data_IF_816394456749
#
_entry.id   IF_816394456749
#
_cell.length_a   1.000
_cell.length_b   1.000
_cell.length_c   1.000
_cell.angle_alpha   90.00
_cell.angle_beta   90.00
_cell.angle_gamma   90.00
#
_symmetry.space_group_name_H-M   'P 1'
#
loop_
_entity.id
_entity.type
_entity.pdbx_description
1 polymer ?
#
# COMPACT_ATOMS: atom_id res chain seq x y z
N UNK A 1 35.66 94.84 -6.35
CA UNK A 1 34.72 94.47 -5.68
C UNK A 1 33.74 93.70 -6.83
N UNK A 2 32.56 93.25 -6.27
CA UNK A 2 31.70 92.41 -7.19
C UNK A 2 32.23 91.19 -8.44
N UNK A 3 32.14 89.64 -8.50
CA UNK A 3 31.05 88.90 -8.70
C UNK A 3 31.51 88.22 -9.86
N UNK A 4 31.50 87.27 -10.75
CA UNK A 4 30.96 85.89 -10.31
C UNK A 4 31.46 85.00 -11.32
N UNK A 5 31.10 83.51 -10.43
CA UNK A 5 30.75 82.69 -11.21
C UNK A 5 32.19 81.32 -11.41
N UNK A 6 32.65 80.41 -10.77
CA UNK A 6 31.92 78.54 -11.78
C UNK A 6 31.95 77.62 -10.87
N UNK A 7 30.69 77.40 -10.65
CA UNK A 7 30.47 75.90 -10.25
C UNK A 7 31.29 75.02 -11.07
N UNK A 8 31.88 73.81 -10.92
CA UNK A 8 31.25 72.81 -9.86
C UNK A 8 32.06 71.69 -10.63
N UNK A 9 32.28 70.34 -9.46
CA UNK A 9 31.75 68.75 -10.30
C UNK A 9 33.63 67.95 -9.15
N UNK A 10 33.02 68.06 -8.03
CA UNK A 10 33.33 66.72 -6.99
C UNK A 10 32.67 65.43 -7.87
N UNK A 11 32.78 64.50 -7.94
CA UNK A 11 32.47 63.15 -7.95
C UNK A 11 33.88 61.83 -8.49
N UNK A 12 34.57 61.44 -7.77
CA UNK A 12 35.16 60.57 -7.56
C UNK A 12 36.21 60.08 -6.61
N UNK A 13 35.46 59.66 -5.59
CA UNK A 13 36.24 59.12 -4.16
C UNK A 13 35.33 58.07 -3.39
N UNK A 14 34.55 57.81 -4.09
CA UNK A 14 33.69 57.12 -2.70
C UNK A 14 33.16 55.86 -3.09
N UNK A 15 33.49 54.88 -4.36
CA UNK A 15 33.40 54.06 -4.86
C UNK A 15 34.00 52.73 -5.11
N UNK A 16 35.48 52.66 -3.81
CA UNK A 16 36.44 51.33 -3.87
C UNK A 16 36.02 50.70 -2.26
N UNK A 17 35.38 51.46 -1.26
CA UNK A 17 35.45 50.92 0.14
C UNK A 17 33.86 49.89 -0.07
N UNK A 18 33.46 49.28 -0.55
CA UNK A 18 32.18 48.33 -0.47
C UNK A 18 32.05 46.84 -1.04
N UNK A 19 33.54 46.57 -1.76
CA UNK A 19 33.66 45.27 -2.76
C UNK A 19 34.17 44.12 -1.40
N UNK A 20 34.79 44.50 -0.27
CA UNK A 20 35.22 43.19 0.86
C UNK A 20 34.62 42.44 1.70
N UNK A 21 33.33 42.47 1.57
CA UNK A 21 32.38 42.15 2.34
C UNK A 21 32.78 40.18 2.42
N UNK A 22 33.51 39.44 3.28
CA UNK A 22 34.36 38.51 2.90
C UNK A 22 33.26 37.57 2.72
N UNK A 23 33.16 36.16 1.87
CA UNK A 23 32.56 35.31 1.73
C UNK A 23 32.79 34.59 2.49
N UNK A 24 32.53 34.35 3.91
CA UNK A 24 33.23 33.55 5.14
C UNK A 24 32.16 32.60 4.56
N UNK A 25 32.80 31.57 4.35
CA UNK A 25 31.72 30.23 3.74
C UNK A 25 30.85 29.77 5.06
N UNK A 26 30.01 29.81 5.22
CA UNK A 26 29.53 29.57 6.63
C UNK A 26 29.03 28.20 6.58
N UNK A 27 29.45 27.71 7.75
CA UNK A 27 29.42 26.33 8.01
C UNK A 27 28.17 26.06 9.00
N UNK A 28 27.69 24.89 8.83
CA UNK A 28 26.40 24.49 9.38
C UNK A 28 26.97 23.62 10.14
N UNK A 29 25.41 22.87 11.12
CA UNK A 29 25.09 21.48 11.38
C UNK A 29 23.95 20.78 11.04
N UNK A 30 23.28 21.85 10.87
CA UNK A 30 21.74 21.56 10.61
C UNK A 30 21.15 21.54 8.93
N UNK A 31 20.52 20.49 8.13
CA UNK A 31 20.50 20.73 6.94
C UNK A 31 19.23 19.89 6.91
N UNK A 32 18.89 20.45 5.27
CA UNK A 32 17.45 19.60 5.02
C UNK A 32 17.99 19.79 3.29
N UNK A 33 17.53 18.62 2.99
CA UNK A 33 18.13 17.53 1.70
C UNK A 33 16.68 17.06 0.80
N UNK A 34 16.38 17.41 0.01
CA UNK A 34 15.53 16.96 -0.73
C UNK A 34 16.35 16.52 -1.74
N UNK A 35 15.75 15.32 -2.60
CA UNK A 35 15.97 14.73 -4.09
C UNK A 35 15.05 14.06 -4.62
N UNK A 36 15.14 13.95 -5.50
CA UNK A 36 13.88 14.05 -6.53
C UNK A 36 14.35 12.53 -7.18
N UNK A 37 14.61 11.63 -6.61
CA UNK A 37 15.24 10.23 -7.13
C UNK A 37 15.07 9.26 -5.65
N UNK A 38 14.19 8.20 -6.37
CA UNK A 38 13.48 6.96 -4.93
C UNK A 38 14.10 5.77 -5.96
N UNK A 39 15.31 5.41 -6.49
CA UNK A 39 15.34 4.20 -6.97
C UNK A 39 16.46 3.79 -5.88
N UNK A 40 16.43 4.49 -4.67
CA UNK A 40 17.10 4.03 -3.44
C UNK A 40 16.08 3.96 -2.14
N UNK A 41 16.07 2.86 -1.30
CA UNK A 41 14.93 2.79 -0.53
C UNK A 41 15.23 3.43 0.61
N UNK A 42 14.53 4.27 1.57
CA UNK A 42 14.75 4.91 2.89
C UNK A 42 15.56 4.48 3.90
N UNK A 43 15.07 2.95 4.16
CA UNK A 43 15.86 2.65 5.02
C UNK A 43 17.77 2.62 4.54
N UNK A 44 17.98 2.25 3.28
CA UNK A 44 19.01 2.30 2.25
C UNK A 44 20.01 4.09 2.63
N UNK A 45 19.09 4.89 2.42
CA UNK A 45 19.61 6.26 3.01
C UNK A 45 19.72 6.63 3.96
N UNK A 46 18.65 6.00 5.01
CA UNK A 46 18.94 6.16 6.54
C UNK A 46 20.32 5.60 7.33
N UNK A 47 20.18 4.26 6.64
CA UNK A 47 21.49 3.31 7.10
C UNK A 47 23.02 4.13 6.65
N UNK A 48 23.46 4.53 5.24
CA UNK A 48 24.52 5.36 4.93
C UNK A 48 24.63 6.74 5.65
N UNK A 49 23.77 7.44 5.83
CA UNK A 49 23.78 8.30 7.04
C UNK A 49 23.80 8.20 8.14
N UNK A 50 22.92 7.71 8.84
CA UNK A 50 23.24 7.85 10.43
C UNK A 50 24.68 7.71 10.56
N UNK A 51 25.87 7.51 10.50
CA UNK A 51 26.37 7.49 11.27
C UNK A 51 27.11 8.86 10.66
N UNK A 52 27.12 9.36 10.50
CA UNK A 52 27.34 11.10 9.84
C UNK A 52 26.48 12.27 10.94
N UNK A 53 25.69 11.55 11.22
CA UNK A 53 24.55 12.13 12.25
C UNK A 53 24.42 11.90 13.81
N UNK A 54 24.07 12.62 14.19
CA UNK A 54 23.79 12.84 15.63
C UNK A 54 22.05 13.12 15.63
N UNK A 55 21.17 13.67 14.11
CA UNK A 55 20.03 13.13 14.44
C UNK A 55 19.88 13.08 12.63
N UNK A 56 19.18 12.26 12.40
CA UNK A 56 18.72 11.91 11.15
C UNK A 56 16.95 11.44 11.40
N UNK A 57 16.75 11.96 10.01
CA UNK A 57 15.15 12.07 9.50
C UNK A 57 15.22 11.69 8.22
N UNK A 58 14.46 10.97 7.25
CA UNK A 58 14.43 10.13 6.17
C UNK A 58 12.67 10.33 5.87
N UNK A 59 11.87 11.25 5.25
CA UNK A 59 10.89 10.93 4.89
C UNK A 59 10.66 10.78 3.34
N UNK A 60 9.42 10.25 2.64
CA UNK A 60 8.96 10.05 1.33
C UNK A 60 7.70 10.67 1.51
N UNK A 61 7.72 12.20 0.59
CA UNK A 61 6.76 13.08 0.84
C UNK A 61 6.65 13.49 -1.03
N UNK A 62 5.47 13.55 -1.69
CA UNK A 62 4.97 14.24 -3.22
C UNK A 62 5.81 15.59 -2.61
N UNK A 63 6.31 15.81 -3.88
CA UNK A 63 6.92 17.36 -4.23
C UNK A 63 6.05 18.23 -4.96
N UNK A 64 5.78 19.35 -5.44
CA UNK A 64 4.96 19.93 -6.44
C UNK A 64 4.40 19.91 -7.32
N UNK A 65 4.89 18.98 -7.98
CA UNK A 65 4.92 17.76 -9.26
C UNK A 65 4.04 16.84 -8.35
N UNK A 66 3.53 16.10 -7.29
CA UNK A 66 3.58 15.13 -6.80
C UNK A 66 4.43 13.78 -7.13
N UNK A 67 5.56 13.94 -7.50
CA UNK A 67 6.20 12.80 -7.67
C UNK A 67 7.14 12.57 -6.22
N UNK A 68 7.28 11.34 -6.03
CA UNK A 68 8.00 11.35 -4.48
C UNK A 68 9.48 11.56 -4.48
N UNK A 69 9.56 12.05 -3.39
CA UNK A 69 10.90 12.82 -3.10
C UNK A 69 11.17 12.61 -1.96
N UNK A 70 12.69 11.91 -1.39
CA UNK A 70 13.14 12.13 -0.14
C UNK A 70 13.55 13.47 0.29
N UNK A 71 12.69 13.84 1.33
CA UNK A 71 12.89 14.78 1.88
C UNK A 71 14.04 14.56 3.78
N UNK A 72 14.96 14.58 3.59
CA UNK A 72 15.48 14.02 4.68
C UNK A 72 16.45 15.65 5.99
N UNK A 73 15.90 15.45 7.06
CA UNK A 73 16.83 15.95 7.70
C UNK A 73 17.85 15.86 8.10
N UNK A 74 18.85 16.64 8.38
CA UNK A 74 19.91 16.28 9.07
C UNK A 74 20.96 16.95 10.37
N UNK A 75 20.94 16.37 11.31
CA UNK A 75 22.07 17.02 12.40
C UNK A 75 22.92 16.13 12.21
N UNK A 76 24.46 17.20 12.01
CA UNK A 76 25.56 16.56 11.36
C UNK A 76 26.62 16.64 12.84
N UNK A 77 27.13 15.45 12.79
CA UNK A 77 28.39 15.19 14.35
C UNK A 77 29.28 16.68 13.96
N UNK A 78 29.81 17.19 13.00
CA UNK A 78 30.26 18.20 12.65
C UNK A 78 29.93 19.22 11.95
N UNK A 79 30.74 20.38 12.05
CA UNK A 79 30.34 21.71 11.36
C UNK A 79 30.58 21.76 9.76
N UNK A 80 30.06 21.49 8.96
CA UNK A 80 30.21 21.30 7.62
C UNK A 80 29.49 22.16 6.59
N UNK A 81 29.72 22.38 5.57
CA UNK A 81 29.76 23.23 4.15
C UNK A 81 28.43 22.56 3.44
N UNK A 82 28.19 23.54 2.52
CA UNK A 82 26.35 22.56 1.79
C UNK A 82 27.54 21.42 0.83
N UNK A 83 28.16 21.90 0.27
CA UNK A 83 29.70 21.68 -0.87
C UNK A 83 29.62 19.86 -0.08
N UNK A 84 30.06 20.09 1.03
CA UNK A 84 30.32 18.82 1.78
C UNK A 84 29.04 17.63 1.34
N UNK A 85 27.76 18.12 2.36
CA UNK A 85 26.71 17.42 2.21
C UNK A 85 26.30 16.85 0.83
N UNK A 86 26.63 18.21 0.34
CA UNK A 86 26.11 17.96 -1.58
C UNK A 86 27.21 16.44 -1.73
N UNK A 87 27.95 16.91 -1.65
CA UNK A 87 29.15 14.99 -2.00
C UNK A 87 28.93 13.82 -1.33
N UNK A 88 28.28 14.12 -0.08
CA UNK A 88 27.64 12.78 0.87
C UNK A 88 27.23 12.22 -0.12
N UNK A 89 25.88 13.22 0.23
CA UNK A 89 24.49 13.07 -0.55
C UNK A 89 24.73 12.56 -2.43
N UNK A 90 25.06 12.84 -2.97
CA UNK A 90 25.54 12.40 -4.19
C UNK A 90 25.99 11.17 -4.40
N UNK A 91 27.21 10.54 -2.80
CA UNK A 91 27.51 9.01 -2.73
C UNK A 91 26.47 8.11 -2.74
N UNK A 92 25.76 8.84 -1.79
CA UNK A 92 24.52 7.87 -1.54
C UNK A 92 23.29 7.85 -2.43
N UNK A 93 23.40 8.66 -3.85
CA UNK A 93 22.83 8.31 -4.66
C UNK A 93 23.09 8.09 -6.11
N UNK A 94 24.55 7.88 -6.08
CA UNK A 94 25.10 7.92 -7.38
C UNK A 94 25.25 6.43 -8.11
N UNK A 95 24.81 6.66 -9.47
CA UNK A 95 24.99 6.04 -10.31
C UNK A 95 26.93 6.36 -10.64
N UNK A 96 27.37 5.58 -11.58
CA UNK A 96 28.41 6.37 -11.77
C UNK A 96 29.00 7.42 -12.92
N UNK A 97 29.54 8.86 -12.86
CA UNK A 97 29.24 10.13 -13.07
C UNK A 97 30.41 9.83 -14.65
N UNK A 98 29.65 9.91 -15.56
CA UNK A 98 30.96 10.27 -16.98
C UNK A 98 31.35 11.71 -16.62
N UNK A 99 31.83 11.90 -16.45
CA UNK A 99 33.13 13.42 -16.40
C UNK A 99 32.45 14.03 -18.01
N UNK A 100 32.09 15.29 -18.13
CA UNK A 100 31.62 16.19 -18.95
C UNK A 100 32.35 17.78 -18.31
N UNK A 101 33.86 17.70 -18.82
CA UNK A 101 34.42 19.06 -18.65
C UNK A 101 33.54 20.35 -19.02
N UNK A 102 34.11 21.38 -18.20
CA UNK A 102 33.89 22.70 -18.35
C UNK A 102 32.35 23.11 -18.97
N UNK A 103 31.83 24.28 -18.17
CA UNK A 103 31.03 25.04 -18.46
C UNK A 103 30.05 25.34 -17.37
N UNK A 104 30.89 26.65 -16.46
CA UNK A 104 29.65 27.30 -15.66
C UNK A 104 28.91 27.74 -16.38
N UNK A 105 27.35 26.63 -15.96
CA UNK A 105 26.56 27.23 -16.27
C UNK A 105 25.24 26.58 -14.76
N UNK A 106 24.64 27.44 -14.09
CA UNK A 106 23.21 26.84 -12.97
C UNK A 106 22.81 26.22 -13.31
N UNK A 107 22.74 25.13 -13.93
CA UNK A 107 22.14 23.77 -13.85
C UNK A 107 22.07 22.97 -12.96
N UNK A 108 21.55 22.74 -12.07
CA UNK A 108 21.62 21.72 -11.21
C UNK A 108 21.67 20.23 -11.76
N UNK A 109 22.59 19.77 -11.09
CA UNK A 109 22.84 18.33 -10.76
C UNK A 109 21.99 17.38 -10.51
N UNK A 110 20.99 17.23 -11.00
CA UNK A 110 20.00 16.64 -11.02
C UNK A 110 19.22 16.02 -9.91
N UNK A 111 18.40 16.59 -9.53
CA UNK A 111 17.49 16.43 -8.38
C UNK A 111 18.14 16.36 -6.50
N UNK A 112 19.21 16.99 -6.22
CA UNK A 112 19.59 17.19 -5.54
C UNK A 112 19.33 18.61 -4.74
N UNK A 113 18.12 18.88 -3.45
CA UNK A 113 18.38 20.22 -2.65
C UNK A 113 19.68 20.42 -1.75
N UNK A 114 20.02 20.92 -1.32
CA UNK A 114 20.78 21.17 -0.03
C UNK A 114 20.63 22.45 0.53
N UNK A 115 19.92 22.51 2.00
CA UNK A 115 19.92 23.92 2.70
C UNK A 115 20.51 23.74 3.85
N UNK A 116 20.17 25.29 4.23
CA UNK A 116 20.44 25.13 5.85
C UNK A 116 19.04 25.55 6.99
N UNK A 117 18.89 24.33 7.83
CA UNK A 117 17.79 24.30 8.45
C UNK A 117 18.01 25.88 9.63
N UNK A 118 16.97 26.78 9.76
CA UNK A 118 17.13 27.64 10.87
C UNK A 118 15.74 27.36 11.98
N UNK A 119 14.78 26.67 11.46
CA UNK A 119 14.19 25.79 12.45
C UNK A 119 13.59 24.98 12.51
N UNK A 120 14.60 23.76 13.15
CA UNK A 120 14.22 22.42 12.91
C UNK A 120 12.95 21.84 12.98
N UNK A 121 12.02 22.15 14.31
CA UNK A 121 10.67 22.27 14.63
C UNK A 121 9.75 21.90 13.42
N UNK A 122 9.65 23.56 12.54
CA UNK A 122 8.99 23.48 11.85
C UNK A 122 9.35 22.49 10.08
N UNK A 123 10.33 22.79 10.04
CA UNK A 123 11.24 21.87 8.83
C UNK A 123 10.60 20.42 9.16
N UNK A 124 11.11 19.80 10.28
CA UNK A 124 10.33 18.54 10.62
C UNK A 124 9.05 18.29 10.54
N UNK A 125 8.21 19.44 11.29
CA UNK A 125 6.52 18.92 10.69
C UNK A 125 5.53 19.23 9.30
N UNK A 126 6.73 19.92 8.58
CA UNK A 126 6.36 20.09 7.37
C UNK A 126 6.80 18.77 6.10
N UNK A 127 8.14 18.01 6.85
CA UNK A 127 8.09 16.82 5.84
C UNK A 127 7.76 15.35 6.21
N UNK A 128 7.03 15.40 7.21
CA UNK A 128 6.41 14.31 8.21
C UNK A 128 5.12 14.31 7.91
N UNK A 129 4.76 15.45 6.66
CA UNK A 129 3.26 15.74 7.15
C UNK A 129 2.27 14.30 5.87
N UNK A 130 2.60 13.62 5.34
CA UNK A 130 2.42 12.73 4.04
C UNK A 130 2.90 11.05 4.34
N UNK A 131 4.34 11.40 4.68
CA UNK A 131 4.90 10.02 5.31
C UNK A 131 4.67 9.18 6.22
N UNK A 132 3.99 8.05 6.03
CA UNK A 132 3.51 7.26 7.42
C UNK A 132 3.98 6.96 8.35
N UNK A 133 5.49 6.38 7.28
CA UNK A 133 6.72 5.59 8.22
C UNK A 133 8.00 6.37 7.66
N UNK A 134 7.81 7.42 8.08
CA UNK A 134 9.33 8.29 8.12
C UNK A 134 10.27 7.21 9.25
N UNK A 135 12.08 7.30 8.83
CA UNK A 135 12.45 6.97 9.69
C UNK A 135 13.35 7.46 10.35
N UNK A 136 13.77 8.11 11.69
CA UNK A 136 14.15 8.62 12.09
C UNK A 136 15.09 8.49 13.67
N UNK A 137 16.32 9.04 13.77
CA UNK A 137 17.35 8.93 15.07
C UNK A 137 17.66 10.05 15.73
N UNK A 138 17.14 10.18 17.19
CA UNK A 138 17.81 11.50 17.35
C UNK A 138 16.85 12.64 17.60
N UNK A 139 15.83 12.19 17.33
CA UNK A 139 14.64 13.06 16.99
C UNK A 139 13.04 12.93 18.27
N UNK A 140 12.42 13.74 18.77
CA UNK A 140 11.37 13.39 19.48
C UNK A 140 10.36 13.85 18.50
N UNK A 141 9.17 12.65 18.97
CA UNK A 141 8.26 12.89 18.33
C UNK A 141 7.57 14.07 18.00
N UNK A 142 7.44 14.16 19.67
CA UNK A 142 6.48 15.45 19.19
C UNK A 142 7.28 17.16 18.31
N UNK A 143 8.05 16.68 17.96
CA UNK A 143 8.59 17.75 16.46
C UNK A 143 7.97 17.24 15.33
N UNK A 144 7.29 15.91 15.44
CA UNK A 144 6.77 15.50 13.98
C UNK A 144 5.64 16.05 13.64
N UNK A 145 4.94 16.18 12.25
CA UNK A 145 3.60 16.86 12.43
C UNK A 145 2.75 15.89 13.04
N UNK A 146 1.53 16.69 13.33
CA UNK A 146 0.34 16.51 13.48
C UNK A 146 -0.19 15.06 12.69
N UNK A 147 -0.62 14.74 11.38
CA UNK A 147 -0.79 13.81 10.81
C UNK A 147 -0.08 12.63 11.30
N UNK A 148 1.34 12.62 11.41
CA UNK A 148 1.88 11.74 12.05
C UNK A 148 1.46 11.05 13.19
N UNK A 149 1.54 11.98 13.76
CA UNK A 149 0.99 11.84 15.51
C UNK A 149 -0.42 11.15 15.80
N UNK A 150 -0.95 11.87 14.53
CA UNK A 150 -2.66 11.17 14.37
C UNK A 150 -2.91 9.74 13.99
N UNK A 151 -1.97 9.73 12.90
CA UNK A 151 -1.86 7.89 12.00
C UNK A 151 -1.54 7.05 13.40
N UNK A 152 -0.30 7.18 14.28
CA UNK A 152 -0.40 6.64 15.19
C UNK A 152 -0.53 6.16 16.52
N UNK A 153 -1.91 7.42 16.75
CA UNK A 153 -1.89 7.51 17.57
C UNK A 153 -3.70 6.09 17.19
N UNK A 154 -4.05 6.34 16.08
CA UNK A 154 -5.11 5.86 15.38
C UNK A 154 -4.54 4.72 14.93
N UNK A 155 -3.34 4.00 15.16
CA UNK A 155 -2.90 2.35 14.82
C UNK A 155 -2.85 1.71 16.10
N UNK A 156 -2.38 2.53 17.13
CA UNK A 156 -2.62 2.02 18.40
C UNK A 156 -4.02 1.69 19.26
N UNK A 157 -5.17 2.39 18.63
CA UNK A 157 -5.96 2.67 19.64
C UNK A 157 -7.35 1.40 18.83
N UNK A 158 -7.59 0.72 18.60
CA UNK A 158 -8.66 0.11 18.62
C UNK A 158 -10.35 0.49 18.38
N UNK A 159 -10.77 1.49 19.35
CA UNK A 159 -12.14 2.58 19.49
C UNK A 159 -11.45 4.10 19.07
N UNK A 160 -12.57 4.12 18.46
CA UNK A 160 -12.36 6.18 18.75
C UNK A 160 -13.56 6.29 19.70
N UNK A 161 -12.20 7.33 20.80
CA UNK A 161 -13.17 7.81 22.14
C UNK A 161 -12.71 9.03 22.41
N UNK A 162 -14.06 10.06 22.40
CA UNK A 162 -13.76 10.97 22.19
C UNK A 162 -13.15 11.53 23.82
N UNK A 163 -13.39 10.98 24.72
CA UNK A 163 -12.68 10.87 26.02
C UNK A 163 -11.30 10.64 25.81
N UNK A 164 -10.52 10.35 24.72
CA UNK A 164 -8.89 9.71 24.46
C UNK A 164 -8.13 11.12 24.94
N UNK A 165 -7.25 11.43 25.52
CA UNK A 165 -6.17 12.23 25.55
C UNK A 165 -5.57 13.13 24.55
N UNK A 166 -5.76 12.23 23.22
CA UNK A 166 -4.72 12.97 22.06
C UNK A 166 -6.26 13.85 21.31
N UNK A 167 -7.19 13.05 21.60
CA UNK A 167 -8.83 13.88 20.99
C UNK A 167 -8.96 15.08 22.04
N UNK A 168 -9.26 14.90 22.90
CA UNK A 168 -9.42 15.90 23.82
C UNK A 168 -8.22 17.24 24.16
N UNK A 169 -7.25 17.13 23.79
CA UNK A 169 -5.50 18.09 23.35
C UNK A 169 -5.85 18.68 21.87
N UNK A 170 -7.33 17.88 21.27
CA UNK A 170 -7.29 18.35 19.77
C UNK A 170 -8.70 18.77 19.29
N UNK A 171 -9.40 19.69 20.33
CA UNK A 171 -11.01 19.11 20.15
C UNK A 171 -11.28 19.92 19.06
N UNK A 172 -11.08 20.94 18.24
CA UNK A 172 -11.40 21.00 16.99
C UNK A 172 -10.90 20.41 16.02
N UNK A 173 -10.46 19.66 16.16
CA UNK A 173 -10.05 18.76 14.67
C UNK A 173 -10.57 16.71 15.20
N UNK A 174 -11.54 16.91 16.05
CA UNK A 174 -12.40 15.41 16.23
C UNK A 174 -12.72 14.98 15.11
N UNK A 175 -13.08 15.70 14.21
CA UNK A 175 -14.05 14.96 12.85
C UNK A 175 -12.96 14.33 11.82
N UNK A 176 -11.42 15.02 11.71
CA UNK A 176 -9.92 14.39 11.02
C UNK A 176 -9.98 13.51 11.89
N UNK A 177 -9.65 13.46 13.03
CA UNK A 177 -8.75 12.85 13.64
C UNK A 177 -10.13 10.71 13.36
N UNK A 178 -11.50 11.52 13.97
CA UNK A 178 -12.07 10.27 13.66
C UNK A 178 -11.98 9.62 11.99
N UNK A 179 -11.95 10.37 11.21
CA UNK A 179 -11.71 10.38 9.27
C UNK A 179 -10.97 8.86 9.53
N UNK A 180 -9.26 9.69 9.89
CA UNK A 180 -7.81 8.84 9.90
C UNK A 180 -8.13 7.97 11.01
N UNK A 181 -8.37 7.56 11.74
CA UNK A 181 -8.59 6.77 13.02
C UNK A 181 -9.89 5.61 11.85
N UNK A 182 -10.57 5.70 11.48
CA UNK A 182 -11.73 4.62 10.75
C UNK A 182 -11.08 4.27 9.46
N UNK A 183 -9.98 5.62 8.72
CA UNK A 183 -9.08 4.92 7.69
C UNK A 183 -8.03 3.96 7.96
N UNK A 184 -7.18 4.27 8.82
CA UNK A 184 -6.04 3.59 9.58
C UNK A 184 -6.68 2.23 9.96
N UNK A 185 -7.76 1.50 11.15
CA UNK A 185 -8.52 0.77 11.23
C UNK A 185 -8.94 -0.20 9.89
N UNK A 186 -9.83 0.18 9.13
CA UNK A 186 -9.86 -0.37 7.75
C UNK A 186 -8.63 -0.80 6.80
N UNK A 187 -7.56 -0.06 6.94
CA UNK A 187 -6.42 -0.68 6.31
C UNK A 187 -5.92 -1.48 7.38
N UNK A 188 -5.85 -2.02 8.54
CA UNK A 188 -4.99 -2.67 9.04
C UNK A 188 -6.03 -3.84 9.38
N UNK A 189 -7.28 -3.87 9.18
CA UNK A 189 -8.10 -4.79 9.01
C UNK A 189 -8.15 -5.63 7.78
N UNK A 190 -7.11 -4.68 6.58
CA UNK A 190 -7.34 -5.34 5.58
C UNK A 190 -5.50 -5.97 5.17
N UNK A 191 -4.79 -5.56 6.14
CA UNK A 191 -3.70 -5.98 6.15
C UNK A 191 -3.96 -7.46 7.00
N UNK A 192 -4.85 -8.01 7.76
CA UNK A 192 -4.99 -9.16 8.35
C UNK A 192 -5.33 -10.39 7.15
N UNK A 193 -5.53 -9.96 5.66
CA UNK A 193 -5.70 -10.53 5.00
C UNK A 193 -4.60 -11.17 3.96
N UNK A 194 -3.88 -12.20 4.47
CA UNK A 194 -2.92 -12.67 3.97
C UNK A 194 -3.28 -12.44 2.18
N UNK A 195 -2.19 -12.38 1.29
CA UNK A 195 -1.71 -12.20 -0.40
C UNK A 195 -1.81 -13.94 -0.56
N UNK A 196 -3.09 -14.15 -1.29
CA UNK A 196 -2.90 -15.59 -2.09
C UNK A 196 -1.91 -15.88 -2.81
N UNK A 197 -1.36 -17.09 -2.56
CA UNK A 197 0.24 -17.30 -3.51
C UNK A 197 -0.21 -18.19 -4.59
N UNK A 198 0.75 -18.01 -5.83
CA UNK A 198 0.09 -19.39 -6.46
C UNK A 198 0.58 -20.67 -5.69
N UNK A 199 0.47 -21.81 -6.27
CA UNK A 199 0.75 -23.03 -6.14
C UNK A 199 1.81 -23.33 -7.03
N UNK A 200 2.60 -24.02 -6.48
CA UNK A 200 4.24 -24.40 -7.27
C UNK A 200 4.57 -25.80 -7.54
N UNK A 201 3.37 -26.90 -6.41
CA UNK A 201 4.19 -27.98 -6.93
C UNK A 201 3.20 -28.83 -7.90
N UNK A 202 3.66 -28.70 -8.94
CA UNK A 202 2.85 -29.46 -10.41
C UNK A 202 4.00 -30.81 -10.53
N UNK A 203 3.99 -31.70 -9.63
CA UNK A 203 5.17 -33.01 -9.77
C UNK A 203 4.54 -34.27 -10.39
N UNK A 204 4.63 -34.31 -11.41
CA UNK A 204 4.44 -35.65 -12.65
C UNK A 204 3.79 -35.34 -13.83
N UNK A 205 4.09 -36.11 -14.97
CA UNK A 205 3.47 -36.08 -16.20
C UNK A 205 2.13 -36.86 -16.25
N UNK A 206 2.03 -37.84 -15.44
CA UNK A 206 0.41 -38.24 -14.92
C UNK A 206 -0.37 -37.35 -14.25
N UNK A 207 0.21 -36.28 -13.86
CA UNK A 207 -1.03 -35.51 -12.63
C UNK A 207 -1.69 -34.51 -14.33
N UNK A 208 -0.82 -34.23 -15.17
CA UNK A 208 -0.90 -33.15 -16.18
C UNK A 208 -2.48 -33.29 -17.07
N UNK A 209 -3.03 -34.14 -16.52
CA UNK A 209 -4.55 -34.95 -17.41
C UNK A 209 -5.60 -34.79 -15.94
N UNK A 210 -5.20 -34.36 -14.94
CA UNK A 210 -6.02 -34.88 -13.70
C UNK A 210 -6.67 -33.55 -13.30
N UNK A 211 -8.22 -33.65 -12.90
CA UNK A 211 -9.20 -32.46 -12.79
C UNK A 211 -8.22 -31.22 -11.78
N UNK A 212 -7.66 -32.13 -10.77
CA UNK A 212 -6.77 -31.46 -9.55
C UNK A 212 -5.89 -30.56 -10.41
N UNK A 213 -5.77 -31.01 -11.10
CA UNK A 213 -4.41 -29.71 -12.61
C UNK A 213 -5.07 -28.64 -13.15
N UNK A 214 -6.38 -29.15 -13.40
CA UNK A 214 -7.40 -27.44 -14.46
C UNK A 214 -7.61 -26.61 -13.03
N UNK A 215 -8.06 -27.41 -12.04
CA UNK A 215 -8.32 -26.82 -10.91
C UNK A 215 -7.01 -25.64 -10.62
N UNK A 216 -6.10 -26.34 -10.09
CA UNK A 216 -4.49 -25.77 -10.03
C UNK A 216 -4.60 -24.56 -11.06
N UNK A 217 -4.47 -24.95 -12.35
CA UNK A 217 -4.10 -24.37 -13.35
C UNK A 217 -5.14 -22.85 -13.24
N UNK A 218 -6.68 -22.86 -12.78
CA UNK A 218 -7.22 -21.86 -12.67
C UNK A 218 -7.11 -20.86 -11.52
N UNK A 219 -6.73 -22.23 -9.99
CA UNK A 219 -5.90 -20.56 -9.47
C UNK A 219 -4.87 -19.86 -9.52
N UNK A 220 -3.86 -20.53 -10.13
CA UNK A 220 -2.97 -19.98 -10.47
C UNK A 220 -2.77 -18.28 -11.17
N UNK A 221 -3.93 -18.90 -12.31
CA UNK A 221 -4.61 -17.82 -13.32
C UNK A 221 -5.41 -17.00 -12.51
N UNK A 222 -6.19 -17.12 -11.78
CA UNK A 222 -6.64 -15.79 -10.55
C UNK A 222 -5.83 -15.14 -9.90
N UNK A 223 -5.03 -16.19 -9.33
CA UNK A 223 -3.97 -15.28 -8.12
C UNK A 223 -2.61 -14.52 -9.07
N UNK A 224 -2.48 -14.91 -10.53
CA UNK A 224 -1.27 -14.27 -11.22
C UNK A 224 -1.54 -13.47 -12.12
N UNK A 225 -2.91 -13.02 -12.51
CA UNK A 225 -3.26 -12.31 -13.75
C UNK A 225 -4.89 -11.49 -12.62
N UNK A 226 -5.06 -12.20 -11.72
CA UNK A 226 -5.82 -10.77 -10.80
C UNK A 226 -7.17 -10.87 -11.06
N UNK A 227 -8.28 -10.20 -10.56
CA UNK A 227 -9.72 -10.06 -10.97
C UNK A 227 -9.74 -9.35 -12.57
N UNK A 228 -10.48 -9.66 -13.50
CA UNK A 228 -10.66 -8.98 -14.83
C UNK A 228 -12.17 -8.97 -14.96
N UNK A 229 -12.79 -7.89 -15.07
CA UNK A 229 -14.45 -8.09 -14.89
C UNK A 229 -14.85 -9.47 -15.70
N UNK A 230 -16.05 -10.37 -15.53
CA UNK A 230 -16.90 -11.96 -16.00
C UNK A 230 -15.16 -12.51 -16.00
N UNK A 231 -14.31 -12.43 -15.05
CA UNK A 231 -13.41 -13.43 -15.20
C UNK A 231 -14.54 -14.62 -14.53
N UNK A 232 -13.87 -15.94 -15.28
CA UNK A 232 -14.74 -17.08 -14.81
C UNK A 232 -13.83 -17.92 -13.57
N UNK A 233 -15.14 -18.35 -12.91
CA UNK A 233 -15.28 -19.00 -11.53
C UNK A 233 -15.21 -20.01 -11.63
N UNK A 234 -14.94 -20.44 -10.72
CA UNK A 234 -14.49 -22.55 -10.49
C UNK A 234 -16.34 -23.08 -10.18
N UNK A 235 -16.42 -24.25 -10.93
CA UNK A 235 -17.52 -24.44 -10.93
C UNK A 235 -16.69 -26.26 -10.63
N UNK A 236 -16.67 -26.95 -9.70
CA UNK A 236 -15.94 -28.13 -9.51
C UNK A 236 -17.46 -29.27 -9.15
N UNK A 237 -17.50 -30.10 -9.89
CA UNK A 237 -18.70 -30.95 -9.65
C UNK A 237 -18.27 -32.73 -10.20
N UNK A 238 -18.93 -33.13 -9.50
CA UNK A 238 -18.53 -34.85 -9.52
C UNK A 238 -19.49 -35.79 -8.53
N UNK A 239 -19.20 -37.35 -8.58
CA UNK A 239 -19.53 -38.00 -7.28
C UNK A 239 -19.29 -37.32 -5.72
N UNK A 240 -20.00 -37.86 -4.71
CA UNK A 240 -19.45 -37.77 -3.93
C UNK A 240 -18.15 -38.52 -3.38
N UNK A 241 -17.65 -38.21 -2.21
CA UNK A 241 -16.44 -39.12 -2.47
C UNK A 241 -15.27 -38.76 -2.97
N UNK A 242 -15.28 -38.27 -3.79
CA UNK A 242 -14.20 -37.86 -4.97
C UNK A 242 -13.35 -36.51 -4.69
N UNK A 243 -13.02 -36.54 -2.94
CA UNK A 243 -12.02 -35.82 -2.30
C UNK A 243 -12.08 -34.17 -3.10
N UNK A 244 -13.19 -34.00 -3.42
CA UNK A 244 -13.41 -32.32 -4.22
C UNK A 244 -13.03 -31.26 -3.10
N UNK A 245 -13.79 -31.29 -1.56
CA UNK A 245 -13.68 -30.88 -0.93
C UNK A 245 -12.41 -30.58 0.36
N UNK A 246 -11.69 -31.75 0.28
CA UNK A 246 -10.63 -31.84 0.75
C UNK A 246 -9.61 -31.57 0.05
N UNK A 247 -9.67 -31.74 -1.43
CA UNK A 247 -8.55 -31.01 -2.36
C UNK A 247 -8.31 -29.35 -1.81
N UNK A 248 -9.58 -29.06 -2.13
CA UNK A 248 -9.82 -27.68 -2.50
C UNK A 248 -9.23 -26.84 -1.26
N UNK A 249 -9.92 -27.44 0.42
CA UNK A 249 -9.23 -26.58 1.25
C UNK A 249 -7.84 -26.95 1.32
N UNK A 250 -7.23 -28.45 1.50
CA UNK A 250 -5.60 -28.35 1.30
C UNK A 250 -4.98 -27.70 0.48
N UNK A 251 -5.73 -27.27 -1.13
CA UNK A 251 -5.01 -26.17 -1.90
C UNK A 251 -5.11 -24.82 -0.93
N UNK A 252 -6.03 -23.87 -0.56
CA UNK A 252 -6.44 -22.99 0.21
C UNK A 252 -5.24 -22.70 1.16
N UNK A 253 -5.52 -23.95 2.22
CA UNK A 253 -4.26 -23.69 3.33
C UNK A 253 -2.61 -23.67 2.76
N UNK A 254 -2.31 -24.60 2.10
CA UNK A 254 -0.66 -24.62 1.56
C UNK A 254 -0.52 -23.00 1.17
N UNK A 255 -1.55 -22.56 -0.07
CA UNK A 255 -1.61 -21.08 -1.09
C UNK A 255 -1.42 -19.73 0.20
N UNK A 256 -2.09 -19.85 1.46
CA UNK A 256 -2.00 -19.01 2.21
C UNK A 256 -1.19 -18.96 3.36
N UNK A 257 -0.77 -20.54 3.98
CA UNK A 257 -0.34 -20.51 5.09
C UNK A 257 0.89 -21.88 4.68
N UNK A 258 2.32 -21.45 3.92
CA UNK A 258 3.16 -22.26 3.18
C UNK A 258 3.75 -22.73 4.40
N UNK A 259 4.45 -24.11 4.44
CA UNK A 259 5.06 -24.91 5.50
C UNK A 259 6.48 -23.92 6.20
N UNK A 260 6.84 -22.96 4.66
CA UNK A 260 8.10 -22.68 5.62
C UNK A 260 7.70 -21.31 6.31
N UNK A 261 6.31 -20.58 6.69
CA UNK A 261 6.16 -20.07 7.70
C UNK A 261 5.02 -20.23 8.64
N UNK A 262 5.15 -21.62 9.42
CA UNK A 262 4.42 -22.47 10.00
C UNK A 262 5.06 -22.46 11.90
N UNK A 263 6.07 -21.64 11.82
CA UNK A 263 6.68 -21.72 13.12
C UNK A 263 5.81 -21.68 14.54
N UNK A 264 4.83 -20.30 14.22
CA UNK A 264 3.83 -19.38 15.11
C UNK A 264 2.67 -19.11 14.88
N UNK A 265 2.21 -19.95 13.18
CA UNK A 265 0.93 -19.38 13.18
C UNK A 265 -0.63 -20.50 13.53
N UNK A 266 -1.53 -19.75 13.62
CA UNK A 266 -2.97 -20.53 14.44
C UNK A 266 -3.32 -21.25 13.07
N UNK A 267 -3.20 -22.48 13.19
CA UNK A 267 -3.66 -23.33 12.12
C UNK A 267 -4.72 -23.13 11.07
N UNK A 268 -5.72 -22.60 11.96
CA UNK A 268 -7.14 -21.89 11.26
C UNK A 268 -7.20 -20.81 11.09
N UNK A 269 -6.18 -19.74 10.89
CA UNK A 269 -6.25 -18.39 10.24
C UNK A 269 -6.32 -18.34 8.55
N UNK A 270 -6.34 -19.71 7.69
CA UNK A 270 -6.72 -19.34 6.73
C UNK A 270 -8.25 -19.36 6.42
N UNK A 271 -9.04 -20.33 7.28
CA UNK A 271 -10.50 -20.24 7.36
C UNK A 271 -10.99 -19.14 7.41
N UNK A 272 -10.49 -17.54 8.31
CA UNK A 272 -10.90 -16.67 8.47
C UNK A 272 -11.11 -15.77 7.60
N UNK A 273 -9.99 -15.99 5.82
CA UNK A 273 -10.08 -15.55 4.69
C UNK A 273 -11.17 -16.48 3.56
N UNK A 274 -11.93 -16.89 4.15
CA UNK A 274 -12.79 -18.16 3.36
C UNK A 274 -14.11 -17.18 3.65
N UNK A 275 -15.17 -16.59 2.61
CA UNK A 275 -16.63 -16.44 3.33
C UNK A 275 -17.09 -17.33 2.23
N UNK A 276 -18.12 -17.69 3.26
CA UNK A 276 -19.21 -19.33 3.06
C UNK A 276 -20.46 -18.24 2.61
N UNK A 277 -21.02 -18.18 1.87
CA UNK A 277 -22.59 -18.00 1.41
C UNK A 277 -23.55 -18.69 2.25
N UNK A 278 -24.40 -18.27 3.57
CA UNK A 278 -25.46 -19.18 4.02
C UNK A 278 -26.92 -19.04 3.16
N UNK A 279 -27.06 -20.44 2.48
CA UNK A 279 -28.62 -20.45 1.95
C UNK A 279 -29.95 -20.06 2.91
N UNK A 280 -29.56 -20.23 3.81
CA UNK A 280 -30.68 -20.08 4.61
C UNK A 280 -31.99 -19.69 4.68
N UNK A 281 -31.56 -18.27 4.20
CA UNK A 281 -32.56 -17.30 3.52
C UNK A 281 -31.81 -16.65 2.11
N UNK A 282 -32.39 -16.89 1.19
CA UNK A 282 -31.77 -16.45 0.00
C UNK A 282 -31.21 -14.98 -0.45
N UNK A 283 -32.50 -13.81 0.41
CA UNK A 283 -32.02 -12.64 0.52
C UNK A 283 -31.03 -12.16 1.33
N UNK A 284 -30.65 -13.01 2.16
CA UNK A 284 -29.54 -12.77 3.46
C UNK A 284 -28.49 -13.95 2.86
N UNK A 285 -27.84 -14.08 1.96
CA UNK A 285 -26.93 -15.51 1.54
C UNK A 285 -25.57 -14.14 1.80
N UNK A 286 -25.55 -13.00 1.35
CA UNK A 286 -24.69 -12.43 1.45
C UNK A 286 -23.95 -11.75 2.54
N UNK A 287 -25.03 -11.66 3.92
CA UNK A 287 -24.81 -10.72 4.81
C UNK A 287 -23.44 -10.54 5.46
N UNK A 288 -22.61 -11.24 5.61
CA UNK A 288 -21.57 -11.46 6.43
C UNK A 288 -20.66 -11.22 5.65
N UNK A 289 -20.56 -11.00 4.45
CA UNK A 289 -19.28 -10.43 3.56
C UNK A 289 -19.00 -9.44 3.87
N UNK A 290 -17.66 -9.64 4.43
CA UNK A 290 -16.09 -8.57 4.36
C UNK A 290 -15.44 -8.52 3.85
N UNK A 291 -14.65 -7.36 3.24
CA UNK A 291 -14.00 -7.30 2.32
C UNK A 291 -12.75 -7.69 2.55
N UNK A 292 -12.51 -6.66 3.79
CA UNK A 292 -11.45 -6.89 4.74
C UNK A 292 -10.85 -8.26 5.67
N UNK A 293 -11.74 -9.45 5.62
CA UNK A 293 -11.55 -10.59 6.17
C UNK A 293 -10.95 -11.30 5.06
N UNK A 294 -12.11 -11.30 4.06
CA UNK A 294 -12.40 -12.62 2.88
C UNK A 294 -11.59 -12.20 1.87
N UNK A 295 -10.61 -13.30 1.58
CA UNK A 295 -9.99 -13.25 -0.12
C UNK A 295 -10.38 -14.14 -1.16
N UNK A 296 -11.19 -15.12 -0.45
CA UNK A 296 -11.75 -16.44 -1.43
C UNK A 296 -13.18 -16.69 -0.95
N UNK A 297 -14.13 -17.31 -2.09
CA UNK A 297 -15.69 -17.36 -1.92
C UNK A 297 -15.64 -18.75 -1.86
N UNK A 298 -15.92 -19.49 -1.11
CA UNK A 298 -16.14 -21.26 -1.19
C UNK A 298 -17.59 -21.23 -0.84
N UNK A 299 -17.93 -21.87 -1.82
CA UNK A 299 -19.94 -22.64 -1.28
C UNK A 299 -19.87 -23.97 -1.73
N UNK A 300 -19.72 -24.83 -0.60
CA UNK A 300 -19.36 -26.41 -0.62
C UNK A 300 -21.09 -26.67 -0.72
N UNK A 301 -21.23 -28.21 -1.51
CA UNK A 301 -22.13 -28.41 -1.85
C UNK A 301 -23.29 -27.64 -2.37
N UNK A 302 -23.37 -26.73 -3.35
CA UNK A 302 -23.45 -25.91 -3.86
C UNK A 302 -24.91 -26.50 -4.72
N UNK A 303 -25.97 -25.86 -4.39
CA UNK A 303 -27.26 -26.16 -5.52
C UNK A 303 -27.84 -24.80 -5.60
N UNK A 304 -27.75 -24.73 -6.71
CA UNK A 304 -28.12 -23.37 -7.43
C UNK A 304 -29.44 -23.06 -7.28
N UNK A 305 -30.47 -23.44 -7.24
CA UNK A 305 -31.59 -23.51 -6.31
C UNK A 305 -32.01 -22.75 -5.60
N UNK A 306 -30.95 -22.86 -4.10
CA UNK A 306 -31.07 -22.03 -2.79
C UNK A 306 -30.32 -20.68 -2.78
N UNK A 307 -29.99 -20.41 -4.21
CA UNK A 307 -29.64 -18.90 -4.17
C UNK A 307 -30.62 -18.02 -5.32
N UNK A 308 -30.25 -17.09 -5.37
CA UNK A 308 -31.01 -15.80 -6.02
C UNK A 308 -29.74 -15.21 -7.25
N UNK A 309 -30.58 -16.20 -8.38
CA UNK A 309 -29.78 -15.94 -10.01
C UNK A 309 -28.78 -14.28 -10.03
N UNK A 310 -30.16 -13.51 -9.68
CA UNK A 310 -29.66 -12.09 -10.06
C UNK A 310 -28.43 -11.78 -9.46
N UNK A 311 -28.94 -11.99 -8.53
CA UNK A 311 -27.27 -11.45 -7.17
C UNK A 311 -26.10 -12.23 -7.07
N UNK A 312 -25.97 -13.74 -7.70
CA UNK A 312 -25.18 -14.59 -7.98
C UNK A 312 -24.83 -13.90 -9.77
N UNK A 313 -25.17 -13.71 -10.42
CA UNK A 313 -24.92 -13.25 -12.03
C UNK A 313 -23.93 -12.23 -11.55
N UNK A 314 -24.99 -10.64 -10.55
CA UNK A 314 -23.85 -9.57 -10.39
C UNK A 314 -22.49 -10.10 -9.71
N UNK A 315 -22.48 -10.87 -8.83
CA UNK A 315 -21.27 -11.49 -7.97
C UNK A 315 -20.49 -11.41 -8.81
N UNK A 316 -20.77 -13.15 -9.78
CA UNK A 316 -19.51 -13.50 -10.99
C UNK A 316 -18.95 -12.54 -12.07
N UNK A 317 -20.06 -11.47 -11.79
CA UNK A 317 -18.94 -10.15 -12.82
C UNK A 317 -18.81 -9.22 -11.98
N UNK A 318 -18.30 -9.61 -11.00
CA UNK A 318 -18.05 -8.80 -9.65
C UNK A 318 -18.65 -7.48 -9.95
N UNK A 319 -19.90 -6.96 -10.27
CA UNK A 319 -20.33 -5.88 -10.21
C UNK A 319 -20.62 -5.40 -8.59
N UNK A 320 -21.53 -4.25 -8.15
CA UNK A 320 -21.86 -4.14 -6.81
C UNK A 320 -23.40 -5.09 -6.88
N UNK A 321 -23.86 -5.18 -5.86
CA UNK A 321 -24.49 -6.25 -4.90
C UNK A 321 -25.18 -5.13 -3.55
N UNK A 322 -26.33 -4.57 -3.59
CA UNK A 322 -26.82 -4.35 -2.04
C UNK A 322 -27.18 -5.98 -1.10
N UNK A 323 -26.33 -6.37 -0.40
CA UNK A 323 -26.69 -7.13 0.66
C UNK A 323 -27.45 -6.75 1.39
N UNK A 324 -28.95 -7.62 1.89
CA UNK A 324 -29.53 -7.11 2.97
C UNK A 324 -28.71 -7.77 4.19
N UNK A 325 -29.03 -7.65 5.34
CA UNK A 325 -28.76 -7.69 6.51
C UNK A 325 -29.85 -7.65 7.80
N UNK A 326 -29.52 -9.24 8.28
CA UNK A 326 -30.85 -9.20 9.47
C UNK A 326 -31.01 -8.41 10.42
N UNK A 327 -32.08 -7.43 10.77
CA UNK A 327 -32.11 -6.39 11.66
C UNK A 327 -30.94 -5.28 11.45
N UNK A 328 -30.77 -5.03 10.42
CA UNK A 328 -29.05 -4.06 9.98
C UNK A 328 -29.47 -3.48 9.05
N UNK A 329 -28.74 -2.42 8.76
CA UNK A 329 -28.79 -1.65 7.20
C UNK A 329 -28.08 -2.44 6.11
N UNK A 330 -28.76 -2.61 5.12
CA UNK A 330 -28.28 -3.07 4.05
C UNK A 330 -26.90 -2.70 3.59
N UNK A 331 -25.71 -3.21 3.34
CA UNK A 331 -24.90 -2.99 2.74
C UNK A 331 -24.06 -3.32 1.21
N UNK A 332 -23.65 -2.18 0.67
CA UNK A 332 -22.95 -2.34 -0.59
C UNK A 332 -21.67 -3.30 -0.76
N UNK A 333 -22.04 -4.23 -1.16
CA UNK A 333 -20.86 -5.16 -1.91
C UNK A 333 -20.37 -5.23 -2.88
N UNK A 334 -18.94 -6.03 -3.39
CA UNK A 334 -18.68 -6.34 -4.56
C UNK A 334 -17.31 -7.14 -4.39
N UNK A 335 -17.74 -8.06 -4.98
CA UNK A 335 -16.81 -9.52 -5.21
C UNK A 335 -15.93 -9.80 -6.17
N UNK A 336 -14.69 -9.48 -6.14
CA UNK A 336 -13.13 -9.16 -6.77
C UNK A 336 -12.56 -10.47 -6.12
N UNK A 337 -12.66 -11.54 -6.04
CA UNK A 337 -12.25 -12.49 -5.68
C UNK A 337 -12.59 -13.66 -6.27
N UNK A 338 -11.62 -14.26 -6.03
CA UNK A 338 -11.84 -16.26 -6.89
C UNK A 338 -12.90 -16.89 -5.96
N UNK A 339 -13.94 -17.26 -6.57
CA UNK A 339 -15.01 -17.81 -5.90
C UNK A 339 -15.34 -19.45 -6.61
N UNK A 340 -15.36 -20.31 -5.99
CA UNK A 340 -15.26 -22.04 -6.09
C UNK A 340 -16.30 -22.21 -5.54
N UNK A 341 -17.36 -23.02 -5.91
CA UNK A 341 -18.07 -23.86 -6.44
C UNK A 341 -18.04 -25.59 -6.42
N UNK A 342 -18.49 -26.22 -5.18
CA UNK A 342 -18.52 -27.46 -4.87
C UNK A 342 -19.60 -28.25 -4.59
N UNK A 343 -19.82 -29.01 -6.14
CA UNK A 343 -21.45 -29.10 -5.97
C UNK A 343 -21.00 -31.09 -6.37
N UNK A 344 -22.40 -31.72 -5.96
CA UNK A 344 -22.21 -33.30 -6.57
C UNK A 344 -23.55 -33.37 -7.27
N UNK A 345 -24.12 -32.39 -7.44
CA UNK A 345 -25.05 -31.87 -8.28
C UNK A 345 -24.03 -31.82 -9.85
N UNK A 346 -25.06 -31.74 -11.19
CA UNK A 346 -24.42 -31.82 -12.66
C UNK A 346 -24.66 -29.95 -12.45
N UNK A 347 -23.84 -29.15 -13.58
CA UNK A 347 -23.99 -28.16 -13.97
C UNK A 347 -25.06 -27.28 -14.59
N UNK A 348 -25.51 -26.78 -14.04
CA UNK A 348 -27.03 -26.47 -15.25
C UNK A 348 -26.77 -25.96 -16.71
N UNK A 349 -25.85 -26.59 -17.39
CA UNK A 349 -25.50 -26.33 -18.69
C UNK A 349 -26.74 -26.48 -19.60
N UNK A 350 -27.74 -27.84 -19.14
CA UNK A 350 -28.88 -27.83 -20.47
C UNK A 350 -30.11 -26.86 -19.99
N UNK A 351 -30.17 -25.71 -19.21
CA UNK A 351 -31.17 -25.41 -18.61
C UNK A 351 -30.43 -23.92 -19.96
N UNK A 352 -31.68 -23.54 -21.04
CA UNK A 352 -31.40 -22.99 -22.48
C UNK A 352 -32.27 -21.38 -21.80
N UNK A 353 -32.44 -21.18 -20.25
CA UNK A 353 -32.89 -20.11 -20.55
C UNK A 353 -32.44 -18.97 -20.23
N UNK A 354 -32.38 -17.40 -20.71
CA UNK A 354 -31.73 -16.31 -20.70
C UNK A 354 -31.43 -16.23 -19.43
N UNK A 355 -31.94 -16.80 -18.26
CA UNK A 355 -31.22 -16.51 -16.70
C UNK A 355 -30.31 -16.68 -16.57
N UNK A 356 -30.16 -18.41 -17.19
CA UNK A 356 -29.26 -18.68 -16.84
C UNK A 356 -27.85 -19.15 -17.56
N UNK A 357 -28.44 -18.03 -18.90
CA UNK A 357 -27.12 -18.11 -19.95
C UNK A 357 -25.92 -17.09 -19.09
N UNK A 358 -26.41 -16.06 -18.15
CA UNK A 358 -24.96 -15.30 -17.99
C UNK A 358 -24.39 -15.67 -16.43
N UNK A 359 -24.91 -17.18 -15.56
CA UNK A 359 -24.16 -17.59 -15.18
C UNK A 359 -22.99 -18.44 -15.64
N UNK A 360 -23.54 -19.41 -16.68
CA UNK A 360 -22.81 -20.67 -17.29
C UNK A 360 -21.69 -20.16 -18.13
N UNK A 361 -21.68 -18.23 -18.73
CA UNK A 361 -20.73 -17.79 -19.13
C UNK A 361 -19.99 -17.30 -18.34
N UNK A 362 -19.86 -17.24 -17.05
CA UNK A 362 -18.75 -16.83 -16.18
C UNK A 362 -18.18 -17.85 -15.40
N UNK A 363 -18.49 -19.22 -15.30
CA UNK A 363 -18.19 -20.47 -14.92
C UNK A 363 -17.09 -21.33 -15.79
N UNK A 364 -15.72 -21.55 -15.16
CA UNK A 364 -14.85 -22.74 -15.61
C UNK A 364 -15.86 -24.21 -15.20
N UNK A 365 -16.09 -25.01 -15.25
CA UNK A 365 -16.77 -26.41 -14.74
C UNK A 365 -15.49 -27.10 -14.98
N UNK A 366 -15.00 -27.78 -13.69
CA UNK A 366 -14.14 -28.84 -13.65
C UNK A 366 -14.81 -30.15 -13.46
N UNK A 367 -14.60 -31.33 -13.63
CA UNK A 367 -15.56 -32.70 -13.77
C UNK A 367 -14.50 -33.63 -12.63
N UNK A 368 -14.75 -33.55 -11.79
CA UNK A 368 -14.13 -34.51 -10.48
C UNK A 368 -14.46 -35.77 -10.98
N UNK A 369 -13.77 -36.73 -11.38
CA UNK A 369 -14.25 -38.09 -11.89
C UNK A 369 -12.79 -38.83 -11.11
N UNK A 370 -13.32 -40.14 -10.61
CA UNK A 370 -12.61 -40.63 -9.56
C UNK A 370 -11.45 -40.69 -9.45
N UNK A 371 -10.04 -40.69 -8.25
CA UNK A 371 -9.17 -40.63 -7.74
C UNK A 371 -8.62 -42.02 -8.64
N UNK A 372 -7.74 -42.22 -9.91
CA UNK A 372 -6.52 -43.58 -9.65
C UNK A 372 -5.77 -43.56 -8.58
N UNK A 373 -6.21 -45.26 -7.96
CA UNK A 373 -6.02 -45.62 -6.80
C UNK A 373 -4.48 -45.25 -6.46
#
# INVERSE_FOLDING_TARGET
MQSENSEESETSTNQQNNNLRSNTIKRSRLFAVTVSYINVSKAVVFDLLEEFCCRLLVAEEPHFNNEPHHHIYMRTLEKLKIKEIRSIINTVYQRPQIEEEDGESNYAVNGVLVQTVRNEVNYLKYITKFDVKPIFMGILESNLSFYYNTIRWATTNVDFQYTDPHVLNYPQYYKLLEKVHVNVQNKNKHEKVEKLRPFLNVQSEEVQNSWQNEVIIWWNDWIVNGFKHKKHQLFLWGPSNTGKTTFIHSLIKTCVNPPSEQEDQDENFYEEQIFRPTPNEKRFAWQEFDSSLHNITLIDEFDITEYNVTDLKKILSGECLIANRKGQTSQKIQLRMPMIFISNLPPPVNDMSTQMQGFRERIKIVKADKLIK
#
